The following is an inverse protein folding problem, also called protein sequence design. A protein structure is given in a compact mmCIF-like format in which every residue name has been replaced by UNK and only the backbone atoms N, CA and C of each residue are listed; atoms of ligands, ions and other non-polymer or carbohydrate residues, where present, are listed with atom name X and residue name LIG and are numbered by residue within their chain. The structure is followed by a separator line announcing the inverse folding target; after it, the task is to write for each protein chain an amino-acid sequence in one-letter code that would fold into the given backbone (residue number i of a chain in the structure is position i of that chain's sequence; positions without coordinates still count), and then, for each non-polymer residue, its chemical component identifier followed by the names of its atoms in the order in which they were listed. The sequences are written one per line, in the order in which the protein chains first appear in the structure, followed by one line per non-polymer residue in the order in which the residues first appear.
data_IF_534655767192
#
_entry.id   IF_534655767192
#
_cell.length_a   1.000
_cell.length_b   1.000
_cell.length_c   1.000
_cell.angle_alpha   90.00
_cell.angle_beta   90.00
_cell.angle_gamma   90.00
#
_symmetry.space_group_name_H-M   'P 1'
#
loop_
_entity.id
_entity.type
_entity.pdbx_description
1 polymer ?
#
# COMPACT_ATOMS: atom_id res chain seq x y z
N UNK A 1 20.05 -9.08 1.98
CA UNK A 1 19.09 -8.80 3.38
C UNK A 1 17.94 -9.22 2.64
N UNK A 2 16.84 -10.23 3.48
CA UNK A 2 15.55 -10.43 2.99
C UNK A 2 14.39 -9.92 3.83
N UNK A 3 13.47 -9.53 3.61
CA UNK A 3 12.73 -8.14 4.04
C UNK A 3 11.20 -9.61 4.46
N UNK A 4 10.96 -10.02 5.59
CA UNK A 4 10.32 -10.89 6.00
C UNK A 4 8.75 -10.22 6.26
N UNK A 5 7.99 -10.54 5.25
CA UNK A 5 6.17 -10.10 5.76
C UNK A 5 5.49 -11.31 6.09
N UNK A 6 4.44 -11.00 7.71
CA UNK A 6 3.92 -11.61 7.47
C UNK A 6 2.92 -12.74 6.88
N UNK A 7 2.73 -13.73 7.19
CA UNK A 7 1.56 -14.50 6.42
C UNK A 7 0.67 -14.54 6.40
N UNK A 8 -0.34 -14.46 5.15
CA UNK A 8 -1.89 -14.51 4.54
C UNK A 8 -2.16 -13.57 3.43
N UNK A 9 -3.50 -12.97 2.85
CA UNK A 9 -3.58 -12.77 1.90
C UNK A 9 -2.70 -12.03 0.84
N UNK A 10 -1.87 -11.90 0.25
CA UNK A 10 -0.88 -11.12 -0.55
C UNK A 10 -1.28 -10.75 -2.12
N UNK A 11 -1.52 -9.58 -1.37
CA UNK A 11 -1.98 -8.70 -2.19
C UNK A 11 -0.78 -7.45 -2.48
N UNK A 12 0.05 -7.90 -4.20
CA UNK A 12 0.83 -7.36 -4.40
C UNK A 12 1.21 -6.61 -5.72
N UNK A 13 1.97 -5.68 -6.12
CA UNK A 13 1.75 -5.07 -7.12
C UNK A 13 3.30 -4.48 -7.36
N UNK A 14 4.06 -3.90 -8.69
CA UNK A 14 5.14 -3.98 -9.28
C UNK A 14 4.60 -2.70 -10.45
N UNK A 15 5.93 -1.67 -10.05
CA UNK A 15 5.75 -0.58 -11.64
C UNK A 15 6.41 -1.32 -12.63
N UNK A 16 6.31 -0.49 -13.55
CA UNK A 16 6.78 -1.27 -15.27
C UNK A 16 8.48 -1.16 -15.20
N UNK A 17 8.95 -0.50 -14.28
CA UNK A 17 10.32 -0.64 -15.02
C UNK A 17 11.20 -1.80 -13.66
N UNK A 18 10.12 -1.90 -12.74
CA UNK A 18 10.55 -2.93 -11.46
C UNK A 18 10.93 -2.74 -10.60
N UNK A 19 11.18 -1.30 -10.37
CA UNK A 19 12.23 -0.76 -9.34
C UNK A 19 11.44 -0.69 -7.69
N UNK A 20 9.82 -0.50 -7.81
CA UNK A 20 9.22 -0.13 -6.83
C UNK A 20 8.43 -1.49 -6.47
N UNK A 21 8.36 -2.40 -5.43
CA UNK A 21 7.63 -3.08 -5.48
C UNK A 21 6.26 -3.11 -3.70
N UNK A 22 5.19 -3.59 -3.93
CA UNK A 22 4.55 -3.47 -3.37
C UNK A 22 3.42 -4.18 -2.49
N UNK A 23 3.66 -4.66 -1.07
CA UNK A 23 2.67 -5.81 -0.66
C UNK A 23 2.17 -5.43 0.38
N UNK A 24 0.48 -5.79 0.56
CA UNK A 24 -0.13 -6.12 2.11
C UNK A 24 0.17 -7.61 2.61
N UNK A 25 0.52 -7.50 3.76
CA UNK A 25 0.63 -8.52 4.22
C UNK A 25 -0.62 -9.25 5.05
N UNK A 26 -0.58 -10.30 6.21
CA UNK A 26 -1.41 -10.91 6.92
C UNK A 26 -1.80 -9.81 7.64
N UNK A 27 -1.27 -9.12 8.37
CA UNK A 27 -1.61 -7.92 9.36
C UNK A 27 -2.20 -6.86 8.24
N UNK A 28 -2.46 -6.75 7.29
CA UNK A 28 -3.11 -6.01 6.58
C UNK A 28 -2.32 -4.61 6.96
N UNK A 29 -0.81 -4.71 6.33
CA UNK A 29 0.26 -3.66 5.94
C UNK A 29 0.79 -3.98 4.89
N UNK A 30 1.05 -2.44 4.49
CA UNK A 30 1.60 -2.21 3.12
C UNK A 30 3.44 -2.19 3.39
N UNK A 31 4.13 -3.00 2.47
CA UNK A 31 5.19 -3.00 2.76
C UNK A 31 5.91 -2.73 1.27
N UNK A 32 6.88 -1.96 1.28
CA UNK A 32 7.30 -1.11 0.04
C UNK A 32 8.78 -1.33 -0.01
N UNK A 33 9.27 -2.24 -0.74
CA UNK A 33 10.83 -2.73 -1.31
C UNK A 33 11.44 -2.18 -2.41
N UNK A 34 12.66 -2.21 -3.06
CA UNK A 34 13.28 -2.10 -3.95
C UNK A 34 13.23 -3.72 -4.99
N UNK A 35 13.35 -3.57 -6.14
CA UNK A 35 13.85 -4.83 -7.06
C UNK A 35 15.05 -5.44 -6.26
N UNK A 36 14.98 -5.33 -5.64
CA UNK A 36 16.70 -5.81 -4.70
C UNK A 36 16.47 -6.33 -3.94
N UNK A 37 14.93 -6.47 -2.93
CA UNK A 37 14.35 -6.81 -1.65
C UNK A 37 14.82 -5.98 -0.48
N UNK A 38 15.38 -4.59 -0.49
CA UNK A 38 15.71 -3.31 0.63
C UNK A 38 14.46 -2.75 0.89
N UNK A 39 14.19 -2.45 1.94
CA UNK A 39 12.78 -2.02 2.51
C UNK A 39 13.09 -0.50 2.43
N UNK A 40 12.11 0.03 1.10
CA UNK A 40 11.71 1.56 1.71
C UNK A 40 11.32 2.24 2.35
N UNK A 41 9.94 0.93 2.60
CA UNK A 41 8.69 2.15 3.76
C UNK A 41 7.75 1.04 3.94
N UNK A 42 6.73 1.33 5.15
CA UNK A 42 5.71 0.80 5.26
C UNK A 42 4.47 1.63 5.90
N UNK A 43 3.44 1.50 5.13
CA UNK A 43 2.29 2.05 5.62
C UNK A 43 1.37 1.13 6.28
N UNK A 44 0.46 1.91 6.97
CA UNK A 44 -0.61 0.71 8.08
C UNK A 44 -1.76 1.62 7.93
N UNK A 45 -3.06 1.67 8.11
CA UNK A 45 -4.52 2.23 8.01
C UNK A 45 -5.93 1.33 8.33
N UNK A 46 -6.17 1.41 9.21
CA UNK A 46 -7.24 0.44 9.21
C UNK A 46 -7.05 -1.06 8.41
N UNK A 47 -8.02 -1.92 8.00
CA UNK A 47 -7.95 -2.91 7.14
C UNK A 47 -8.11 -2.82 5.93
N UNK A 48 -6.78 -3.02 5.13
CA UNK A 48 -6.44 -2.69 3.91
C UNK A 48 -6.33 -4.04 3.38
N UNK A 49 -7.37 -3.59 2.11
CA UNK A 49 -8.09 -4.79 1.06
C UNK A 49 -7.68 -4.59 -0.26
N UNK A 50 -7.16 -3.29 -0.61
CA UNK A 50 -6.65 -3.18 -1.88
C UNK A 50 -5.26 -2.36 -2.66
N UNK A 51 -4.59 -2.82 -3.10
CA UNK A 51 -3.32 -2.03 -3.76
C UNK A 51 -3.18 -1.96 -4.78
N UNK A 52 -2.28 -1.09 -5.19
CA UNK A 52 -2.20 -0.40 -6.61
C UNK A 52 -0.49 -0.01 -6.33
N UNK A 53 0.31 -0.14 -7.66
CA UNK A 53 1.40 0.94 -7.46
C UNK A 53 1.45 1.67 -9.27
N UNK A 54 1.84 2.38 -9.04
CA UNK A 54 1.95 3.23 -9.87
C UNK A 54 3.24 3.03 -11.25
N UNK A 55 2.53 2.82 -12.59
CA UNK A 55 3.19 2.39 -13.48
C UNK A 55 4.65 2.91 -13.52
N UNK A 56 4.53 4.20 -13.27
CA UNK A 56 6.00 5.95 -13.52
C UNK A 56 6.65 5.06 -11.96
N UNK A 57 6.73 4.35 -10.81
CA UNK A 57 7.29 4.16 -9.61
C UNK A 57 7.05 5.14 -9.03
N UNK A 58 6.12 5.93 -9.08
CA UNK A 58 5.95 7.57 -8.07
C UNK A 58 5.40 7.40 -6.90
N UNK A 59 4.16 6.39 -6.76
CA UNK A 59 3.56 6.00 -5.65
C UNK A 59 2.97 4.99 -5.95
N UNK A 60 1.80 4.69 -4.83
CA UNK A 60 1.38 3.46 -4.23
C UNK A 60 -0.49 4.01 -3.79
N UNK A 61 -1.23 3.46 -4.15
CA UNK A 61 -2.83 3.78 -4.08
C UNK A 61 -3.26 2.21 -2.79
N UNK A 62 -3.67 2.87 -1.91
CA UNK A 62 -4.54 1.80 -1.04
C UNK A 62 -5.45 1.96 -0.15
N UNK A 63 -6.75 0.98 -0.10
CA UNK A 63 -7.71 1.49 0.32
C UNK A 63 -8.27 0.43 1.99
N UNK A 64 -8.98 0.59 2.42
CA UNK A 64 -9.42 -0.13 3.33
C UNK A 64 -10.68 -0.61 3.19
N UNK A 65 -11.46 -2.16 4.30
CA UNK A 65 -13.08 -2.15 3.95
C UNK A 65 -13.84 -1.05 4.51
N UNK A 66 -13.52 0.11 5.27
CA UNK A 66 -14.68 1.04 5.13
C UNK A 66 -14.51 1.93 4.26
N UNK A 67 -13.86 1.62 3.31
CA UNK A 67 -13.85 2.61 1.88
C UNK A 67 -13.18 4.13 1.78
N UNK A 68 -11.72 4.12 2.83
CA UNK A 68 -11.27 4.90 3.13
C UNK A 68 -9.75 5.16 1.83
N UNK A 69 -9.58 5.94 1.23
CA UNK A 69 -8.59 5.66 -0.04
C UNK A 69 -7.04 6.80 0.69
N UNK A 70 -5.87 5.51 0.31
CA UNK A 70 -4.63 6.48 0.94
C UNK A 70 -3.91 6.23 -0.37
N UNK A 71 -2.93 7.81 -1.01
CA UNK A 71 -2.00 7.71 -1.96
C UNK A 71 -0.33 7.93 -0.93
N UNK A 72 0.40 6.98 -1.29
CA UNK A 72 1.37 7.25 -0.37
C UNK A 72 2.81 7.63 -1.24
N UNK A 73 3.40 8.13 -1.53
CA UNK A 73 4.87 7.93 -2.15
C UNK A 73 5.48 7.31 -2.73
N UNK A 74 6.66 6.92 -3.14
CA UNK A 74 7.50 5.43 -3.27
C UNK A 74 8.14 5.29 -1.90
N UNK A 75 8.38 5.91 -0.84
CA UNK A 75 8.68 5.50 0.72
C UNK A 75 7.76 5.70 1.63
N UNK A 76 6.15 5.42 1.28
CA UNK A 76 5.27 5.28 1.93
C UNK A 76 4.60 6.23 2.63
N UNK A 77 5.50 7.65 2.33
CA UNK A 77 4.75 8.51 2.91
C UNK A 77 3.39 8.91 2.76
N UNK A 78 2.23 9.05 3.60
CA UNK A 78 1.06 9.88 3.19
C UNK A 78 1.04 10.85 1.86
N UNK A 79 0.63 11.03 1.09
CA UNK A 79 0.02 12.32 -0.14
C UNK A 79 -0.51 12.56 0.21
N UNK A 80 -1.71 12.31 0.29
CA UNK A 80 -3.38 12.60 0.24
C UNK A 80 -4.14 11.19 0.34
N UNK A 81 -5.00 11.93 1.36
CA UNK A 81 -6.25 11.16 2.00
C UNK A 81 -7.82 11.45 1.60
N UNK A 82 -8.46 10.53 1.39
CA UNK A 82 -10.16 10.75 1.29
C UNK A 82 -10.78 9.65 2.05
N UNK A 83 -11.88 10.27 2.69
CA UNK A 83 -12.41 9.41 3.79
C UNK A 83 -13.91 8.79 2.91
N UNK A 84 -15.02 7.78 2.93
CA UNK A 84 -15.81 7.97 2.78
C UNK A 84 -16.68 8.53 3.25
N UNK A 85 -17.63 9.32 1.99
CA UNK A 85 -18.98 10.28 2.66
C UNK A 85 -20.15 9.23 3.62
N UNK A 86 -19.71 10.03 4.93
CA UNK A 86 -20.86 9.08 5.58
C UNK A 86 -22.47 9.92 5.61
N UNK A 87 -22.99 9.22 5.02
CA UNK A 87 -24.15 9.85 5.68
C UNK A 87 -25.06 9.63 6.64
N UNK A 88 -25.01 11.34 7.24
CA UNK A 88 -26.02 11.27 8.18
C UNK A 88 -27.18 10.89 8.21
N UNK A 89 -27.40 9.61 8.75
CA UNK A 89 -29.05 9.24 9.24
C UNK A 89 -29.94 10.42 9.70
N UNK A 90 -31.12 10.76 9.09
CA UNK A 90 -31.51 11.70 9.42
C UNK A 90 -32.61 11.40 10.69
#
# INVERSE_FOLDING_TARGET
MDHSVGGGCDLRGISNDGTLIACIDGGRHVHIVTENGVKRGRFSSGELIGLSVANDGTGIAVNDDEGHVYVLDSNGNLRWKRSPYKMMAK
#
